data_IF_127966106881
#
_entry.id   IF_127966106881
#
_cell.length_a   1.000
_cell.length_b   1.000
_cell.length_c   1.000
_cell.angle_alpha   90.00
_cell.angle_beta   90.00
_cell.angle_gamma   90.00
#
_symmetry.space_group_name_H-M   'P 1'
#
loop_
_entity.id
_entity.type
_entity.pdbx_description
1 polymer ?
#
# COMPACT_ATOMS: atom_id res chain seq x y z
N UNK A 1 -15.37 -24.88 18.25
CA UNK A 1 -13.91 -24.50 17.93
C UNK A 1 -13.85 -23.82 16.73
N UNK A 2 -13.79 -22.31 17.01
CA UNK A 2 -14.01 -21.74 15.40
C UNK A 2 -13.19 -21.89 14.38
N UNK A 3 -13.80 -22.07 13.25
CA UNK A 3 -13.63 -22.15 12.23
C UNK A 3 -12.07 -21.43 11.37
N UNK A 4 -10.72 -21.88 12.06
CA UNK A 4 -9.76 -21.12 11.31
C UNK A 4 -9.47 -21.12 10.09
N UNK A 5 -10.49 -20.54 8.91
CA UNK A 5 -10.38 -20.46 7.50
C UNK A 5 -9.96 -19.06 7.05
N UNK A 6 -8.71 -19.00 7.59
CA UNK A 6 -7.88 -17.41 7.45
C UNK A 6 -7.35 -17.77 6.33
N UNK A 7 -8.26 -16.95 5.66
CA UNK A 7 -7.38 -16.02 3.93
C UNK A 7 -5.96 -15.56 4.64
N UNK A 8 -4.89 -16.13 4.40
CA UNK A 8 -3.74 -15.62 4.41
C UNK A 8 -3.71 -14.51 4.02
N UNK A 9 -4.20 -14.16 2.96
CA UNK A 9 -4.25 -13.01 2.36
C UNK A 9 -4.45 -11.50 3.30
N UNK A 10 -5.57 -11.52 4.47
CA UNK A 10 -5.28 -10.34 4.93
C UNK A 10 -4.20 -9.57 5.68
N UNK A 11 -3.45 -8.98 5.58
CA UNK A 11 -2.41 -8.39 6.53
C UNK A 11 -3.25 -8.16 8.23
N UNK A 12 -2.02 -8.84 9.20
CA UNK A 12 -2.79 -8.85 10.24
C UNK A 12 -2.71 -7.35 10.99
N UNK A 13 -3.52 -7.20 11.64
CA UNK A 13 -3.43 -5.52 12.68
C UNK A 13 -1.69 -5.52 12.40
N UNK A 14 -1.08 -5.60 13.02
CA UNK A 14 0.11 -5.55 13.37
C UNK A 14 1.21 -5.62 12.23
N UNK A 15 1.00 -5.92 11.05
CA UNK A 15 1.30 -5.67 9.41
C UNK A 15 0.78 -4.46 9.56
N UNK A 16 -0.26 -3.92 10.03
CA UNK A 16 -0.81 -2.55 9.51
C UNK A 16 0.07 -1.47 10.07
N UNK A 17 0.21 -1.77 11.12
CA UNK A 17 0.39 -0.89 12.13
C UNK A 17 2.34 -0.29 11.96
N UNK A 18 3.14 -1.94 10.87
CA UNK A 18 4.24 -1.71 11.32
C UNK A 18 4.40 -0.36 9.55
N UNK A 19 3.45 -0.98 8.80
CA UNK A 19 3.58 -0.37 7.17
C UNK A 19 3.16 1.48 7.93
N UNK A 20 2.47 1.90 8.64
CA UNK A 20 2.10 2.76 9.12
C UNK A 20 2.89 3.57 9.83
N UNK A 21 4.07 2.58 10.69
CA UNK A 21 5.33 3.40 11.42
C UNK A 21 5.94 3.67 10.45
N UNK A 22 6.45 2.57 9.28
CA UNK A 22 7.60 2.85 8.48
C UNK A 22 7.01 4.06 7.52
N UNK A 23 6.01 4.83 7.26
CA UNK A 23 5.26 5.69 6.46
C UNK A 23 5.73 7.02 7.38
N UNK A 24 5.40 6.87 8.66
CA UNK A 24 5.65 8.32 9.83
C UNK A 24 7.43 8.26 9.99
N UNK A 25 8.16 7.11 10.20
CA UNK A 25 9.47 7.13 9.93
C UNK A 25 10.18 7.88 8.74
N UNK A 26 9.49 7.48 7.75
CA UNK A 26 10.12 8.11 5.87
C UNK A 26 9.43 9.87 6.23
N UNK A 27 8.38 10.62 6.43
CA UNK A 27 7.69 11.42 6.37
C UNK A 27 9.04 12.58 7.55
N UNK A 28 8.97 11.94 8.57
CA UNK A 28 9.91 12.21 9.81
C UNK A 28 11.07 12.75 9.04
N UNK A 29 11.69 11.78 8.08
CA UNK A 29 13.41 11.88 6.97
C UNK A 29 12.68 13.12 6.62
N UNK A 30 12.17 13.07 5.46
CA UNK A 30 11.60 13.95 4.29
C UNK A 30 11.67 15.63 5.34
N UNK A 31 10.95 15.64 6.39
CA UNK A 31 10.70 16.71 7.22
C UNK A 31 12.28 17.15 7.49
N UNK A 32 12.79 16.52 8.48
CA UNK A 32 14.06 16.79 8.84
C UNK A 32 15.42 17.31 7.76
N UNK A 33 14.97 16.35 6.52
CA UNK A 33 15.96 16.97 5.30
C UNK A 33 15.59 18.40 4.53
N UNK A 34 13.98 18.66 4.94
CA UNK A 34 14.00 19.84 4.25
C UNK A 34 14.13 21.19 5.96
N UNK A 35 13.84 20.68 7.12
CA UNK A 35 14.55 21.69 7.68
C UNK A 35 15.86 22.22 8.39
N UNK A 36 16.51 21.12 7.47
CA UNK A 36 18.17 20.87 7.72
C UNK A 36 17.99 20.48 9.61
N UNK A 37 17.58 19.80 10.08
CA UNK A 37 18.01 19.54 11.18
C UNK A 37 16.86 18.32 11.71
N UNK A 38 16.56 17.74 12.70
CA UNK A 38 15.58 16.57 12.87
C UNK A 38 14.82 17.61 13.68
N UNK A 39 13.30 17.33 13.55
CA UNK A 39 12.11 17.38 14.14
C UNK A 39 11.73 16.92 14.55
N UNK A 40 12.05 15.40 14.74
CA UNK A 40 11.75 14.78 16.47
C UNK A 40 10.90 13.92 15.61
N UNK A 41 10.13 12.92 16.71
CA UNK A 41 8.92 11.84 15.71
C UNK A 41 8.07 12.62 16.60
N UNK A 42 7.78 13.17 17.59
CA UNK A 42 6.25 13.64 17.89
C UNK A 42 5.65 14.68 16.96
N UNK A 43 6.85 15.72 16.57
CA UNK A 43 6.71 16.57 15.66
C UNK A 43 5.92 16.00 14.22
N UNK A 44 6.90 14.82 13.83
CA UNK A 44 6.65 14.06 12.65
C UNK A 44 5.16 13.62 13.13
N UNK A 45 4.94 12.83 13.68
CA UNK A 45 4.00 12.07 13.98
C UNK A 45 2.53 13.09 14.05
N UNK A 46 2.81 14.16 14.71
CA UNK A 46 1.64 15.12 14.64
C UNK A 46 1.15 15.46 13.33
N UNK A 47 2.00 16.14 12.19
CA UNK A 47 1.84 16.11 10.93
C UNK A 47 1.48 15.42 10.18
N UNK A 48 1.76 14.18 10.41
CA UNK A 48 1.72 13.14 9.47
C UNK A 48 0.19 12.37 10.12
N UNK A 49 -0.31 12.58 11.36
CA UNK A 49 -1.41 12.22 11.17
C UNK A 49 -3.04 13.52 11.16
N UNK A 50 -1.99 14.65 10.94
CA UNK A 50 -2.77 15.46 10.17
C UNK A 50 -3.53 15.66 8.82
N UNK A 51 -2.62 14.94 7.93
CA UNK A 51 -2.09 15.90 6.58
C UNK A 51 -2.37 14.68 5.82
N UNK A 52 -1.61 13.60 6.08
CA UNK A 52 -0.89 11.87 5.50
C UNK A 52 -1.57 11.04 5.54
N UNK A 53 -2.21 10.77 6.81
CA UNK A 53 -2.89 9.22 7.16
C UNK A 53 -3.89 8.64 6.39
N UNK A 54 -4.92 10.25 6.17
CA UNK A 54 -6.19 9.71 5.40
C UNK A 54 -5.58 9.08 3.99
N UNK A 55 -4.90 9.76 3.31
CA UNK A 55 -5.07 9.20 1.73
C UNK A 55 -3.88 8.45 1.39
N UNK A 56 -3.07 7.98 3.27
CA UNK A 56 -1.98 6.81 2.90
C UNK A 56 -3.09 5.69 3.11
N UNK A 57 -4.60 5.29 4.28
CA UNK A 57 -5.32 4.91 4.26
C UNK A 57 -6.22 4.20 3.32
N UNK A 58 -6.37 5.25 2.06
CA UNK A 58 -7.30 5.45 1.19
C UNK A 58 -6.59 4.43 -0.36
N UNK A 59 -5.44 5.11 -0.05
CA UNK A 59 -4.45 4.33 -1.21
C UNK A 59 -3.97 3.24 -0.73
N UNK A 60 -3.88 2.79 0.15
CA UNK A 60 -3.95 0.75 1.07
C UNK A 60 -5.34 0.25 0.68
N UNK A 61 -6.16 0.89 0.97
CA UNK A 61 -7.65 0.06 0.89
C UNK A 61 -7.38 -0.31 -0.65
N UNK A 62 -7.27 0.46 -1.65
CA UNK A 62 -7.65 0.66 -3.10
C UNK A 62 -6.34 -0.08 -3.84
N UNK A 63 -5.23 -0.37 -2.80
CA UNK A 63 -4.39 -1.18 -3.23
C UNK A 63 -4.84 -2.90 -2.64
N UNK A 64 -5.34 -2.93 -2.00
CA UNK A 64 -5.96 -4.15 -0.97
C UNK A 64 -7.06 -4.70 -2.02
N UNK A 65 -7.86 -3.66 -2.73
CA UNK A 65 -8.95 -3.80 -3.60
C UNK A 65 -9.07 -4.67 -4.93
N UNK A 66 -7.63 -4.60 -5.46
CA UNK A 66 -6.78 -4.87 -6.85
C UNK A 66 -6.51 -6.18 -7.03
N UNK A 67 -7.00 -7.46 -7.06
CA UNK A 67 -6.39 -8.63 -7.06
C UNK A 67 -6.00 -8.19 -8.64
N UNK A 68 -4.78 -7.43 -8.90
CA UNK A 68 -3.79 -7.82 -10.79
C UNK A 68 -3.31 -9.46 -10.43
N UNK A 69 -4.30 -10.14 -10.75
CA UNK A 69 -3.79 -11.09 -11.27
C UNK A 69 -2.87 -10.60 -12.61
N UNK A 70 -1.93 -10.93 -12.89
CA UNK A 70 -1.66 -10.85 -14.52
C UNK A 70 -2.13 -12.72 -15.08
N UNK A 71 -3.24 -12.14 -15.68
CA UNK A 71 -3.56 -13.08 -16.47
C UNK A 71 -2.90 -14.17 -17.36
N UNK A 72 -2.59 -14.95 -17.14
CA UNK A 72 -1.68 -16.16 -17.85
C UNK A 72 -2.29 -16.11 -19.67
N UNK A 73 -0.99 -15.49 -20.35
CA UNK A 73 -0.99 -14.76 -21.52
C UNK A 73 -1.79 -16.08 -22.43
N UNK A 74 -2.94 -15.94 -22.98
CA UNK A 74 -3.61 -17.30 -23.44
C UNK A 74 -3.11 -16.54 -25.00
N UNK A 75 -2.01 -17.05 -25.40
CA UNK A 75 -1.29 -17.12 -26.87
C UNK A 75 -2.89 -16.88 -27.83
N UNK A 76 -2.27 -15.29 -28.85
CA UNK A 76 -2.78 -14.98 -30.12
C UNK A 76 -2.62 -16.31 -30.45
N UNK A 77 -3.68 -16.67 -31.62
CA UNK A 77 -3.56 -17.80 -32.49
C UNK A 77 -4.29 -17.22 -33.27
N UNK A 78 -4.16 -15.93 -34.70
CA UNK A 78 -4.51 -16.51 -35.79
C UNK A 78 -6.04 -16.38 -36.76
N UNK A 79 -6.44 -15.95 -36.41
CA UNK A 79 -7.95 -15.69 -36.85
C UNK A 79 -7.23 -14.89 -38.35
N UNK A 80 -7.26 -15.78 -39.87
CA UNK A 80 -6.39 -16.16 -40.59
C UNK A 80 -7.30 -15.32 -41.81
N UNK A 81 -7.54 -14.15 -42.02
CA UNK A 81 -8.34 -13.65 -42.81
C UNK A 81 -8.12 -14.69 -44.39
N UNK A 82 -9.07 -14.95 -45.04
CA UNK A 82 -9.30 -15.36 -45.90
C UNK A 82 -10.07 -14.63 -46.88
N UNK A 83 -9.86 -14.60 -48.32
CA UNK A 83 -10.38 -13.61 -49.30
C UNK A 83 -11.50 -14.27 -50.16
N UNK A 84 -12.41 -13.56 -49.88
CA UNK A 84 -13.69 -13.12 -51.43
C UNK A 84 -14.48 -12.25 -50.95
#
# INVERSE_FOLDING_TARGET
MTDNSGNLKDPTLYQEFLAERAEILKHKWIESEKAGYDIGFERALSDWLANHRNGWLMHRRAMQSNPCEPAPASQTTGQKCSPC
#
